data_IF_008226413488
#
_entry.id   IF_008226413488
#
_cell.length_a   1.000
_cell.length_b   1.000
_cell.length_c   1.000
_cell.angle_alpha   90.00
_cell.angle_beta   90.00
_cell.angle_gamma   90.00
#
_symmetry.space_group_name_H-M   'P 1'
#
loop_
_entity.id
_entity.type
_entity.pdbx_description
1 polymer ?
#
# COMPACT_ATOMS: atom_id res chain seq x y z
N UNK A 1 45.10 -11.22 -6.92
CA UNK A 1 43.65 -10.88 -7.65
C UNK A 1 42.60 -11.90 -6.60
N UNK A 2 42.99 -12.90 -5.69
CA UNK A 2 42.01 -13.36 -4.95
C UNK A 2 41.15 -12.51 -4.17
N UNK A 3 42.03 -11.37 -3.15
CA UNK A 3 40.84 -10.52 -2.09
C UNK A 3 40.05 -10.05 -3.04
N UNK A 4 40.52 -9.74 -4.91
CA UNK A 4 39.61 -8.42 -4.93
C UNK A 4 38.51 -9.43 -5.71
N UNK A 5 38.42 -10.92 -6.13
CA UNK A 5 37.29 -11.50 -6.46
C UNK A 5 36.14 -11.28 -4.81
N UNK A 6 36.56 -11.86 -3.95
CA UNK A 6 36.37 -11.57 -2.88
C UNK A 6 35.47 -10.72 -2.63
N UNK A 7 36.58 -8.93 -2.81
CA UNK A 7 35.48 -7.85 -2.35
C UNK A 7 34.23 -7.22 -3.81
N UNK A 8 34.48 -8.30 -4.45
CA UNK A 8 33.62 -8.21 -5.66
C UNK A 8 32.38 -8.79 -5.51
N UNK A 9 32.56 -9.87 -4.92
CA UNK A 9 31.35 -10.81 -4.62
C UNK A 9 30.68 -10.98 -3.48
N UNK A 10 30.96 -9.65 -2.56
CA UNK A 10 30.61 -8.67 -1.41
C UNK A 10 29.86 -7.61 -1.72
N UNK A 11 30.34 -7.25 -2.58
CA UNK A 11 29.38 -6.15 -3.51
C UNK A 11 27.79 -6.52 -4.07
N UNK A 12 28.13 -7.75 -4.53
CA UNK A 12 26.75 -8.31 -4.96
C UNK A 12 25.53 -9.01 -4.53
N UNK A 13 25.99 -8.67 -3.45
CA UNK A 13 25.11 -9.39 -2.14
C UNK A 13 24.55 -8.45 -1.52
N UNK A 14 24.58 -6.90 -1.16
CA UNK A 14 24.15 -5.84 -1.31
C UNK A 14 23.13 -5.50 -1.55
N UNK A 15 22.46 -6.05 -2.93
CA UNK A 15 21.11 -5.44 -3.32
C UNK A 15 19.75 -6.30 -2.42
N UNK A 16 19.87 -5.32 -1.66
CA UNK A 16 18.40 -5.90 -0.83
C UNK A 16 17.20 -5.77 -1.35
N UNK A 17 16.63 -6.95 -2.00
CA UNK A 17 15.39 -6.98 -2.97
C UNK A 17 14.43 -6.92 -1.71
N UNK A 18 13.91 -5.55 -1.79
CA UNK A 18 12.34 -5.21 -1.03
C UNK A 18 11.28 -6.05 -1.63
N UNK A 19 11.47 -7.40 -1.06
CA UNK A 19 10.31 -8.25 -0.86
C UNK A 19 9.13 -7.98 -0.32
N UNK A 20 8.28 -7.10 -1.02
CA UNK A 20 6.65 -6.43 -0.89
C UNK A 20 5.99 -7.27 -1.76
N UNK A 21 5.02 -8.21 -1.02
CA UNK A 21 3.97 -9.21 -1.43
C UNK A 21 3.21 -8.48 -2.16
N UNK A 22 3.22 -6.85 -2.53
CA UNK A 22 2.09 -5.83 -3.89
C UNK A 22 3.01 -4.48 -3.79
N UNK A 23 3.19 -3.65 -5.12
CA UNK A 23 3.43 -2.62 -5.29
C UNK A 23 1.69 -2.34 -4.84
N UNK A 24 2.52 -0.43 -5.30
CA UNK A 24 1.39 0.64 -5.41
C UNK A 24 0.76 0.30 -7.13
N UNK A 25 1.39 -0.35 -8.09
CA UNK A 25 0.76 -0.48 -9.12
C UNK A 25 -0.25 -1.69 -8.96
N UNK A 26 -0.04 -2.70 -8.16
CA UNK A 26 -1.24 -3.49 -7.62
C UNK A 26 -2.07 -3.41 -6.95
N UNK A 27 -1.54 -2.51 -6.10
CA UNK A 27 -3.25 -1.51 -5.37
C UNK A 27 -3.91 -0.89 -5.94
N UNK A 28 -3.35 -0.21 -6.78
CA UNK A 28 -4.14 0.34 -7.74
C UNK A 28 -5.06 -0.37 -8.79
N UNK A 29 -4.58 -1.24 -9.10
CA UNK A 29 -5.54 -2.23 -9.88
C UNK A 29 -6.58 -2.60 -9.19
N UNK A 30 -6.17 -3.22 -7.94
CA UNK A 30 -7.77 -3.52 -7.10
C UNK A 30 -8.36 -2.09 -6.72
N UNK A 31 -7.89 -1.03 -6.15
CA UNK A 31 -8.64 0.11 -6.00
C UNK A 31 -9.64 0.09 -7.36
N UNK A 32 -9.82 0.26 -8.40
CA UNK A 32 -9.86 0.12 -9.70
C UNK A 32 -11.50 -0.80 -9.62
N UNK A 33 -10.90 -2.01 -9.69
CA UNK A 33 -11.75 -3.13 -9.25
C UNK A 33 -13.07 -2.77 -8.55
N UNK A 34 -12.55 -2.22 -7.40
CA UNK A 34 -13.34 -1.95 -5.81
C UNK A 34 -14.61 -0.61 -6.29
N UNK A 35 -13.90 0.32 -7.28
CA UNK A 35 -14.72 1.51 -7.70
C UNK A 35 -15.67 1.17 -8.83
N UNK A 36 -15.13 0.12 -9.61
CA UNK A 36 -16.06 -0.95 -10.32
C UNK A 36 -17.33 -1.77 -9.54
N UNK A 37 -17.13 -2.10 -8.41
CA UNK A 37 -17.62 -2.87 -7.56
C UNK A 37 -19.08 -1.96 -7.07
N UNK A 38 -18.23 -0.55 -6.48
CA UNK A 38 -19.56 0.41 -6.27
C UNK A 38 -20.23 0.95 -7.04
N UNK A 39 -20.05 0.79 -8.48
CA UNK A 39 -20.80 1.46 -9.28
C UNK A 39 -21.98 0.78 -9.85
N UNK A 40 -22.29 -0.53 -9.10
CA UNK A 40 -23.30 -1.39 -8.56
C UNK A 40 -23.49 -2.46 -10.11
N UNK A 41 -22.28 -2.64 -10.96
CA UNK A 41 -22.45 -3.98 -11.97
C UNK A 41 -20.75 -4.53 -12.22
N UNK A 42 -20.33 -5.08 -10.67
CA UNK A 42 -19.05 -5.54 -10.27
C UNK A 42 -19.23 -7.25 -11.87
N UNK A 43 -17.74 -6.87 -12.47
CA UNK A 43 -17.55 -8.52 -12.55
C UNK A 43 -17.40 -9.55 -11.60
N UNK A 44 -17.17 -11.00 -11.68
CA UNK A 44 -16.70 -11.68 -10.83
C UNK A 44 -15.46 -11.04 -10.19
N UNK A 45 -14.28 -10.63 -11.09
CA UNK A 45 -12.88 -10.45 -10.88
C UNK A 45 -13.13 -9.28 -10.17
N UNK A 46 -13.65 -8.13 -11.02
CA UNK A 46 -14.00 -7.05 -10.22
C UNK A 46 -14.38 -6.68 -8.08
N UNK A 47 -15.12 -7.59 -7.89
CA UNK A 47 -16.03 -8.68 -6.77
C UNK A 47 -14.50 -8.76 -6.33
N UNK A 48 -14.04 -9.85 -6.84
CA UNK A 48 -12.41 -10.94 -5.89
C UNK A 48 -11.70 -9.16 -5.67
N UNK A 49 -11.18 -8.68 -6.47
CA UNK A 49 -9.83 -8.01 -6.25
C UNK A 49 -10.46 -6.81 -5.67
N UNK A 50 -11.54 -5.98 -5.72
CA UNK A 50 -12.30 -5.18 -4.75
C UNK A 50 -12.11 -5.29 -3.66
N UNK A 51 -12.27 -6.56 -3.11
CA UNK A 51 -12.73 -7.02 -1.53
C UNK A 51 -11.43 -7.14 -1.27
N UNK A 52 -10.22 -7.51 -1.96
CA UNK A 52 -8.81 -7.88 -1.77
C UNK A 52 -8.52 -6.25 -1.31
N UNK A 53 -8.78 -4.99 -1.67
CA UNK A 53 -8.60 -3.97 -2.11
C UNK A 53 -8.80 -3.27 -0.88
N UNK A 54 -10.19 -3.62 0.21
CA UNK A 54 -10.67 -3.43 1.19
C UNK A 54 -9.52 -3.88 2.17
N UNK A 55 -9.58 -5.59 2.43
CA UNK A 55 -8.90 -6.41 3.20
C UNK A 55 -7.65 -5.52 3.72
N UNK A 56 -6.85 -5.41 1.94
CA UNK A 56 -5.58 -4.65 2.74
C UNK A 56 -5.65 -3.48 3.45
N UNK A 57 -6.79 -2.77 2.95
CA UNK A 57 -6.10 -1.19 3.45
C UNK A 57 -7.30 -1.56 4.47
N UNK A 58 -7.60 -2.44 4.98
CA UNK A 58 -8.32 -2.55 6.70
C UNK A 58 -6.85 -2.97 7.23
N UNK A 59 -6.13 -4.03 7.05
CA UNK A 59 -5.33 -4.49 8.00
C UNK A 59 -3.95 -3.77 7.65
N UNK A 60 -3.64 -3.34 6.59
CA UNK A 60 -2.49 -1.87 7.16
C UNK A 60 -2.99 -0.64 7.63
N UNK A 61 -3.49 -0.58 7.35
CA UNK A 61 -4.41 0.40 8.74
C UNK A 61 -4.54 0.03 9.87
N UNK A 62 -4.67 -0.78 10.33
CA UNK A 62 -4.63 -1.54 12.11
C UNK A 62 -3.47 -1.73 11.97
N UNK A 63 -2.73 -1.91 11.57
CA UNK A 63 -1.07 -2.35 12.20
C UNK A 63 -0.62 -0.74 12.16
N UNK A 64 -0.41 -0.27 10.84
CA UNK A 64 -0.07 1.27 11.18
C UNK A 64 -0.53 2.15 12.40
N UNK A 65 -1.75 2.07 12.18
CA UNK A 65 -2.47 2.75 13.96
C UNK A 65 -1.79 1.79 14.89
N UNK A 66 -1.99 0.88 15.44
CA UNK A 66 -1.32 0.05 16.76
C UNK A 66 0.17 0.44 17.26
N UNK A 67 0.81 0.65 15.53
CA UNK A 67 2.70 0.92 15.51
C UNK A 67 2.01 2.87 16.34
N UNK A 68 1.19 3.09 16.26
CA UNK A 68 1.57 4.25 16.38
C UNK A 68 2.17 5.48 15.25
N UNK A 69 2.18 4.77 14.12
CA UNK A 69 2.39 5.27 13.29
C UNK A 69 1.51 6.26 12.23
N UNK A 70 0.43 6.51 12.37
CA UNK A 70 -0.79 7.35 12.38
C UNK A 70 -1.84 6.94 13.34
N UNK A 71 -2.47 7.74 13.52
CA UNK A 71 -3.62 7.93 14.85
C UNK A 71 -4.91 7.94 14.27
N UNK A 72 -5.86 6.70 13.74
CA UNK A 72 -6.84 6.87 13.22
C UNK A 72 -7.84 7.69 14.42
N UNK A 73 -9.01 8.40 14.16
CA UNK A 73 -9.76 8.90 14.59
C UNK A 73 -10.76 7.99 15.01
N UNK A 74 -11.74 7.78 16.45
CA UNK A 74 -12.55 6.61 16.50
C UNK A 74 -13.96 6.56 15.73
N UNK A 75 -14.17 5.31 15.06
CA UNK A 75 -15.48 5.59 13.99
C UNK A 75 -15.03 6.02 12.59
N UNK A 76 -13.78 6.13 12.63
CA UNK A 76 -13.31 5.58 11.06
C UNK A 76 -12.97 4.34 10.31
N UNK A 77 -14.22 4.26 9.38
CA UNK A 77 -14.93 3.23 8.54
C UNK A 77 -13.69 3.09 7.55
N UNK A 78 -13.31 1.52 7.46
CA UNK A 78 -12.98 0.90 6.26
C UNK A 78 -13.43 1.72 4.84
N UNK A 79 -14.23 2.39 4.61
CA UNK A 79 -14.57 2.54 3.31
C UNK A 79 -13.80 3.90 3.42
N UNK A 80 -13.71 5.03 4.53
CA UNK A 80 -13.18 6.42 4.45
C UNK A 80 -11.40 6.26 4.03
N UNK A 81 -10.88 4.69 4.80
CA UNK A 81 -9.45 4.62 4.44
C UNK A 81 -9.16 4.52 2.64
N UNK A 82 -10.25 3.93 2.22
CA UNK A 82 -10.04 2.90 1.20
C UNK A 82 -10.23 4.17 0.49
N UNK A 83 -10.96 5.18 0.45
CA UNK A 83 -11.26 6.12 -0.42
C UNK A 83 -10.21 7.31 -0.28
N UNK A 84 -9.68 7.41 1.05
CA UNK A 84 -8.28 8.49 0.97
C UNK A 84 -7.02 7.44 0.43
N UNK A 85 -6.72 6.09 0.69
CA UNK A 85 -5.81 5.69 -0.19
C UNK A 85 -6.28 5.81 -1.72
N UNK A 86 -7.35 5.39 -1.71
CA UNK A 86 -7.45 4.97 -3.52
C UNK A 86 -7.19 6.62 -4.28
N UNK A 87 -7.45 7.76 -3.84
CA UNK A 87 -7.07 9.01 -4.34
C UNK A 87 -5.84 9.44 -4.26
N UNK A 88 -4.89 8.66 -2.85
CA UNK A 88 -3.64 8.83 -2.90
C UNK A 88 -2.83 8.08 -4.30
N UNK A 89 -3.65 7.20 -4.83
CA UNK A 89 -2.66 6.24 -5.89
C UNK A 89 -3.30 7.37 -6.84
N UNK A 90 -4.43 7.32 -7.10
CA UNK A 90 -4.79 8.29 -8.36
C UNK A 90 -3.99 9.53 -8.42
N UNK A 91 -3.61 9.98 -7.70
CA UNK A 91 -2.80 11.35 -7.61
C UNK A 91 -1.58 11.44 -7.92
N UNK A 92 -0.40 10.01 -7.60
CA UNK A 92 0.70 9.69 -7.36
C UNK A 92 1.38 8.76 -7.93
N UNK A 93 0.70 8.93 -9.53
CA UNK A 93 1.51 8.12 -10.53
C UNK A 93 2.90 7.61 -10.08
N UNK A 94 3.50 8.55 -10.29
CA UNK A 94 5.04 8.64 -9.87
C UNK A 94 5.39 7.38 -8.84
N UNK A 95 4.85 7.06 -8.19
CA UNK A 95 5.26 6.33 -6.65
C UNK A 95 4.81 5.19 -6.85
N UNK A 96 3.84 4.66 -7.93
CA UNK A 96 3.49 3.57 -8.05
C UNK A 96 4.39 2.12 -7.80
N UNK A 97 5.54 2.21 -8.16
CA UNK A 97 6.35 1.39 -8.00
C UNK A 97 6.64 0.93 -6.64
N UNK A 98 6.44 1.69 -5.61
CA UNK A 98 6.61 1.68 -4.66
C UNK A 98 6.23 0.39 -3.47
N UNK A 99 6.26 0.09 -2.76
CA UNK A 99 5.54 -0.90 -1.73
C UNK A 99 3.85 0.03 -1.47
N UNK A 100 3.20 -1.20 -1.68
CA UNK A 100 1.94 -0.60 -1.02
C UNK A 100 1.80 -0.25 0.43
N UNK A 101 2.01 -0.67 1.12
CA UNK A 101 2.13 -0.52 2.43
C UNK A 101 2.46 0.70 2.94
N UNK A 102 3.86 1.06 1.71
CA UNK A 102 4.20 2.31 2.31
C UNK A 102 3.49 3.49 1.60
N UNK A 103 2.78 3.13 0.67
CA UNK A 103 1.73 4.40 -0.17
C UNK A 103 0.49 3.96 1.24
N UNK A 104 0.22 3.30 1.41
CA UNK A 104 -1.04 2.96 2.63
C UNK A 104 -0.75 4.33 3.65
N UNK A 105 0.66 3.82 4.25
CA UNK A 105 1.42 5.18 5.76
C UNK A 105 1.06 6.51 4.97
N UNK A 106 2.12 6.77 3.95
CA UNK A 106 1.96 8.29 3.30
C UNK A 106 0.57 8.88 3.30
N UNK A 107 -0.64 7.92 2.36
CA UNK A 107 -1.77 8.58 2.08
C UNK A 107 -2.81 8.75 3.50
N UNK A 108 -2.31 7.57 4.63
CA UNK A 108 -3.36 7.76 5.78
C UNK A 108 -2.57 8.66 6.27
N UNK A 109 -1.22 9.12 6.44
CA UNK A 109 -0.61 9.88 7.32
C UNK A 109 0.02 11.72 6.50
N UNK A 110 -0.80 11.55 6.05
CA UNK A 110 -1.27 12.97 5.19
C UNK A 110 -2.56 13.48 5.97
N UNK A 111 -3.43 13.10 6.72
CA UNK A 111 -4.60 12.76 7.24
C UNK A 111 -4.64 13.04 8.75
N UNK A 112 -3.92 12.03 8.98
CA UNK A 112 -4.15 11.35 10.77
C UNK A 112 -2.43 11.15 10.89
N UNK A 113 -1.44 12.20 11.61
CA UNK A 113 -0.69 11.88 12.08
C UNK A 113 -1.16 12.36 13.38
N UNK A 114 -0.24 11.51 14.28
CA UNK A 114 -0.14 11.49 15.82
C UNK A 114 0.46 12.14 16.08
N UNK A 115 -0.45 13.17 17.11
CA UNK A 115 0.28 14.54 17.40
C UNK A 115 0.97 13.96 19.07
N UNK A 116 2.19 14.60 18.70
CA UNK A 116 3.41 14.56 19.74
C UNK A 116 2.58 15.67 21.04
#
# INVERSE_FOLDING_TARGET
MKKLFVLALLLVISSTANASFMSGNNLLERYRSYKEYNAGNPSEEDLMLGMMYLGYVAGASDVLDNLEMICKPKGMTVVQAAQIVGKYLDDNPQELHIAAETLVLKALLEHYPCKK
#
